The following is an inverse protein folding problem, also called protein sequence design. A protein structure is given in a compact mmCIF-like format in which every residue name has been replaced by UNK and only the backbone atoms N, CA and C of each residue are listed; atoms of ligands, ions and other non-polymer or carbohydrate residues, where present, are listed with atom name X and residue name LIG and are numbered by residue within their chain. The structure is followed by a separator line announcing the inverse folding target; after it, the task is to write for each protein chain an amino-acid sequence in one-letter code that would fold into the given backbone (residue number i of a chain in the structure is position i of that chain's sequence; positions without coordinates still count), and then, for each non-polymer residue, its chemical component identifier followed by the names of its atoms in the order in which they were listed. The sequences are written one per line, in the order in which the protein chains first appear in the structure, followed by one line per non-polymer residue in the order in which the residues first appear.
data_IF_605298573076
#
_entry.id   IF_605298573076
#
_cell.length_a   1.000
_cell.length_b   1.000
_cell.length_c   1.000
_cell.angle_alpha   90.00
_cell.angle_beta   90.00
_cell.angle_gamma   90.00
#
_symmetry.space_group_name_H-M   'P 1'
#
loop_
_entity.id
_entity.type
_entity.pdbx_description
1 polymer ?
#
# COMPACT_ATOMS: atom_id res chain seq x y z
N UNK A 1 -7.74 28.30 -35.87
CA UNK A 1 -6.52 27.39 -36.13
C UNK A 1 -5.72 27.54 -35.11
N UNK A 2 -5.59 29.10 -34.81
CA UNK A 2 -4.88 29.55 -33.49
C UNK A 2 -5.70 29.64 -31.88
N UNK A 3 -7.09 29.54 -31.91
CA UNK A 3 -7.73 28.95 -30.68
C UNK A 3 -7.49 27.38 -30.16
N UNK A 4 -7.30 26.58 -30.97
CA UNK A 4 -7.19 25.07 -31.04
C UNK A 4 -5.76 25.44 -30.37
N UNK A 5 -4.58 25.54 -31.41
CA UNK A 5 -3.28 25.40 -30.89
C UNK A 5 -3.11 25.93 -29.27
N UNK A 6 -3.44 27.21 -29.16
CA UNK A 6 -3.54 27.78 -27.53
C UNK A 6 -4.36 26.56 -26.61
N UNK A 7 -5.25 26.04 -27.07
CA UNK A 7 -5.74 24.86 -25.94
C UNK A 7 -4.97 23.98 -25.84
N UNK A 8 -4.41 23.31 -26.87
CA UNK A 8 -3.26 21.92 -27.11
C UNK A 8 -1.98 22.75 -25.99
N UNK A 9 -1.44 23.58 -26.26
CA UNK A 9 -0.81 24.30 -25.26
C UNK A 9 -0.89 24.37 -24.06
N UNK A 10 -1.92 24.85 -23.88
CA UNK A 10 -2.65 24.59 -22.01
C UNK A 10 -2.94 23.67 -21.64
N UNK A 11 -3.34 22.52 -22.56
CA UNK A 11 -3.55 20.72 -22.06
C UNK A 11 -2.22 20.10 -21.98
N UNK A 12 -1.28 20.56 -22.70
CA UNK A 12 0.40 20.24 -22.97
C UNK A 12 0.89 20.44 -21.45
N UNK A 13 1.10 22.07 -21.12
CA UNK A 13 1.79 22.82 -19.81
C UNK A 13 1.46 22.28 -18.69
N UNK A 14 -0.35 21.72 -18.69
CA UNK A 14 -1.04 21.26 -17.36
C UNK A 14 -0.70 19.78 -17.14
N UNK A 15 -0.65 19.13 -18.16
CA UNK A 15 0.02 17.47 -18.23
C UNK A 15 1.51 17.67 -17.63
N UNK A 16 2.45 18.41 -18.17
CA UNK A 16 4.01 18.43 -18.13
C UNK A 16 3.89 19.08 -16.15
N UNK A 17 2.77 19.65 -16.04
CA UNK A 17 3.38 20.57 -14.47
C UNK A 17 2.61 19.34 -13.63
N UNK A 18 1.44 18.71 -14.08
CA UNK A 18 1.37 17.25 -13.30
C UNK A 18 2.24 16.40 -13.19
N UNK A 19 3.46 15.81 -14.04
CA UNK A 19 4.15 14.86 -14.00
C UNK A 19 5.35 15.77 -13.29
N UNK A 20 5.74 17.08 -13.59
CA UNK A 20 6.53 17.51 -12.72
C UNK A 20 6.14 17.24 -10.98
N UNK A 21 4.62 17.63 -11.01
CA UNK A 21 4.85 17.79 -9.53
C UNK A 21 4.18 15.74 -8.56
N UNK A 22 4.34 15.22 -9.49
CA UNK A 22 4.30 14.12 -9.51
C UNK A 22 5.78 13.54 -9.33
N UNK A 23 7.02 13.81 -10.00
CA UNK A 23 7.95 13.60 -9.59
C UNK A 23 8.54 14.24 -8.52
N UNK A 24 8.30 15.59 -8.32
CA UNK A 24 8.54 16.19 -7.33
C UNK A 24 8.07 15.56 -5.98
N UNK A 25 7.04 15.27 -5.52
CA UNK A 25 6.50 13.93 -4.59
C UNK A 25 7.01 12.92 -4.59
N UNK A 26 7.86 12.20 -5.48
CA UNK A 26 8.30 10.81 -5.64
C UNK A 26 10.17 11.13 -4.59
N UNK A 27 10.53 12.45 -5.23
CA UNK A 27 11.97 12.56 -4.79
C UNK A 27 11.30 12.89 -3.33
N UNK A 28 10.88 13.69 -2.95
CA UNK A 28 10.75 14.02 -1.45
C UNK A 28 9.85 12.71 -0.41
N UNK A 29 9.00 12.06 -1.04
CA UNK A 29 8.83 10.26 -0.67
C UNK A 29 10.22 9.93 -0.35
N UNK A 30 10.98 9.53 -1.24
CA UNK A 30 12.17 9.05 -1.14
C UNK A 30 13.14 9.63 0.34
N UNK A 31 13.30 10.64 -0.39
CA UNK A 31 14.01 11.82 0.86
C UNK A 31 13.31 11.08 2.34
N UNK A 32 12.33 11.70 1.77
CA UNK A 32 11.25 11.61 3.84
C UNK A 32 11.77 9.92 4.15
N UNK A 33 11.33 8.63 3.40
CA UNK A 33 11.89 7.58 3.84
C UNK A 33 12.64 6.72 4.43
N UNK A 34 14.03 7.74 3.92
CA UNK A 34 15.09 7.08 4.49
C UNK A 34 15.50 7.86 5.94
N UNK A 35 14.86 9.30 5.79
CA UNK A 35 15.10 9.64 7.14
C UNK A 35 13.34 9.35 8.34
N UNK A 36 12.79 8.50 7.98
CA UNK A 36 12.17 7.57 8.75
C UNK A 36 12.28 6.66 9.26
N UNK A 37 13.14 5.47 8.00
CA UNK A 37 13.41 4.35 9.00
C UNK A 37 13.98 3.83 9.40
N UNK A 38 14.98 4.85 10.13
CA UNK A 38 15.29 4.48 11.76
C UNK A 38 14.63 4.75 12.87
N UNK A 39 14.06 5.44 12.30
CA UNK A 39 12.40 5.86 13.37
C UNK A 39 11.57 5.34 13.56
N UNK A 40 11.03 4.34 12.77
CA UNK A 40 10.32 3.05 12.40
C UNK A 40 10.80 1.81 12.50
N UNK A 41 12.04 1.39 12.64
CA UNK A 41 12.65 0.36 12.87
C UNK A 41 12.71 0.26 14.75
N UNK A 42 12.68 1.54 15.37
CA UNK A 42 13.25 1.51 16.93
C UNK A 42 11.45 1.62 17.36
N UNK A 43 10.58 2.08 16.65
CA UNK A 43 9.47 2.04 16.73
C UNK A 43 8.61 0.43 16.79
N UNK A 44 8.96 -0.20 16.15
CA UNK A 44 8.61 -1.67 15.48
C UNK A 44 9.42 -2.66 17.00
N UNK A 45 10.42 -2.04 17.08
CA UNK A 45 11.61 -2.57 18.57
C UNK A 45 10.48 -2.82 20.10
N UNK A 46 10.16 -1.70 19.66
CA UNK A 46 9.83 -1.00 21.95
C UNK A 46 8.13 -1.39 21.41
N UNK A 47 7.07 -1.61 20.57
CA UNK A 47 6.28 -2.01 20.80
C UNK A 47 6.16 -3.61 20.68
N UNK A 48 7.15 -4.37 20.11
CA UNK A 48 7.29 -5.45 20.22
C UNK A 48 6.20 -5.80 18.58
N UNK A 49 5.98 -4.73 17.74
CA UNK A 49 4.85 -5.36 16.55
C UNK A 49 5.83 -6.42 15.93
N UNK A 50 5.11 -7.44 15.37
CA UNK A 50 5.48 -8.69 14.36
C UNK A 50 6.24 -7.78 13.25
N UNK A 51 7.19 -8.12 12.42
CA UNK A 51 7.98 -7.63 11.14
C UNK A 51 6.51 -7.92 9.67
N UNK A 52 6.09 -9.12 10.57
CA UNK A 52 5.29 -9.34 9.27
C UNK A 52 3.58 -10.17 9.91
N UNK A 53 2.45 -8.98 9.59
CA UNK A 53 1.27 -9.76 10.01
C UNK A 53 0.60 -9.33 8.07
N UNK A 54 0.68 -11.07 7.67
CA UNK A 54 -0.74 -11.34 6.36
C UNK A 54 -2.14 -11.76 7.04
N UNK A 55 -2.76 -10.54 7.00
CA UNK A 55 -4.43 -10.63 6.78
C UNK A 55 -4.90 -10.80 5.92
N UNK A 56 -5.43 -11.19 5.15
CA UNK A 56 -6.85 -11.39 3.99
C UNK A 56 -7.03 -10.19 3.99
N UNK A 57 -7.54 -9.43 5.23
CA UNK A 57 -8.25 -8.11 5.29
C UNK A 57 -10.08 -8.38 4.85
N UNK A 58 -9.98 -9.58 4.24
CA UNK A 58 -11.63 -9.79 3.26
C UNK A 58 -12.61 -9.87 4.24
N UNK A 59 -13.54 -9.12 4.19
CA UNK A 59 -14.86 -9.20 4.83
C UNK A 59 -15.59 -10.25 5.50
N UNK A 60 -15.15 -11.57 5.09
CA UNK A 60 -15.77 -12.93 5.25
C UNK A 60 -15.06 -13.47 6.83
N UNK A 61 -13.81 -12.74 6.96
CA UNK A 61 -12.72 -12.94 7.76
C UNK A 61 -12.96 -11.97 8.68
N UNK A 62 -13.68 -11.20 9.23
CA UNK A 62 -14.01 -9.79 10.27
C UNK A 62 -15.16 -10.70 10.82
N UNK A 63 -15.62 -11.69 12.11
CA UNK A 63 -16.32 -12.24 12.93
C UNK A 63 -17.09 -13.39 11.57
N UNK A 64 -16.46 -14.56 12.17
CA UNK A 64 -16.77 -15.69 10.75
C UNK A 64 -18.13 -16.13 11.61
N UNK A 65 -18.98 -15.85 12.48
CA UNK A 65 -20.06 -15.94 12.95
C UNK A 65 -20.98 -15.11 12.47
N UNK A 66 -20.58 -14.02 11.73
CA UNK A 66 -21.57 -12.64 11.43
C UNK A 66 -21.36 -12.59 9.94
N UNK A 67 -19.84 -13.03 9.68
CA UNK A 67 -20.14 -12.79 7.77
C UNK A 67 -21.07 -13.50 7.10
N UNK A 68 -21.86 -12.63 6.04
CA UNK A 68 -22.46 -13.11 5.13
C UNK A 68 -21.84 -13.92 4.26
N UNK A 69 -22.68 -14.74 3.54
CA UNK A 69 -22.53 -15.84 2.71
C UNK A 69 -21.99 -15.12 1.42
N UNK A 70 -22.74 -14.12 1.18
CA UNK A 70 -22.58 -13.04 -0.25
C UNK A 70 -21.20 -12.56 0.33
N UNK A 71 -20.79 -11.60 1.31
CA UNK A 71 -19.43 -11.08 1.16
C UNK A 71 -18.56 -11.25 0.13
N UNK A 72 -17.72 -12.43 -0.32
CA UNK A 72 -17.07 -12.58 -1.26
C UNK A 72 -17.33 -11.86 -2.73
N UNK A 73 -18.70 -11.81 -2.77
CA UNK A 73 -19.11 -11.05 -3.84
C UNK A 73 -19.49 -9.88 -4.52
N UNK A 74 -19.45 -9.39 -3.40
CA UNK A 74 -19.74 -7.92 -2.65
C UNK A 74 -18.19 -7.07 -3.31
N UNK A 75 -17.17 -7.31 -3.20
CA UNK A 75 -16.10 -6.80 -3.21
C UNK A 75 -15.18 -7.02 -4.48
N UNK A 76 -15.10 -6.01 -5.35
CA UNK A 76 -13.96 -6.81 -6.47
C UNK A 76 -12.67 -5.96 -6.12
N UNK A 77 -11.73 -6.84 -6.98
CA UNK A 77 -10.12 -6.52 -7.10
C UNK A 77 -9.73 -5.23 -7.48
N UNK A 78 -9.70 -3.91 -6.24
CA UNK A 78 -9.02 -2.76 -6.87
C UNK A 78 -10.31 -1.96 -6.35
N UNK A 79 -11.57 -2.27 -6.09
CA UNK A 79 -12.63 -1.40 -5.62
C UNK A 79 -12.83 -0.36 -4.52
N UNK A 80 -12.81 1.01 -5.18
CA UNK A 80 -12.41 2.37 -3.99
C UNK A 80 -13.53 1.95 -2.73
N UNK A 81 -12.91 1.57 -1.84
CA UNK A 81 -13.30 1.31 -0.35
C UNK A 81 -12.66 1.70 0.79
N UNK A 82 -13.06 2.38 2.10
CA UNK A 82 -12.85 3.10 3.05
C UNK A 82 -11.38 2.74 3.66
N UNK A 83 -11.70 1.33 3.28
CA UNK A 83 -10.70 0.28 4.36
C UNK A 83 -9.15 0.76 4.16
N UNK A 84 -8.02 0.99 4.27
CA UNK A 84 -6.66 0.93 4.14
C UNK A 84 -6.17 -0.11 3.20
N UNK A 85 -7.13 -1.34 3.30
CA UNK A 85 -6.32 -2.89 3.48
C UNK A 85 -7.16 -3.20 1.70
N UNK A 86 -8.09 -2.18 0.84
CA UNK A 86 -8.16 -2.88 0.03
C UNK A 86 -6.89 -1.77 -1.19
N UNK A 87 -6.75 -1.31 -0.71
CA UNK A 87 -5.17 -0.03 -1.33
C UNK A 87 -4.29 -0.86 -2.01
N UNK A 88 -3.89 -0.80 -3.35
CA UNK A 88 -2.93 -1.48 -3.82
C UNK A 88 -2.13 -0.77 -3.60
N UNK A 89 -1.09 -1.30 -2.76
CA UNK A 89 0.43 -0.93 -2.29
C UNK A 89 1.24 -1.70 -3.17
N UNK A 90 2.14 -0.94 -3.41
CA UNK A 90 3.27 -1.59 -4.48
C UNK A 90 4.33 -2.70 -3.59
N UNK A 91 4.41 -3.97 -3.74
CA UNK A 91 5.37 -4.70 -2.96
C UNK A 91 6.52 -3.44 -2.47
N UNK A 92 6.67 -3.91 -1.28
CA UNK A 92 8.76 -3.44 -1.01
C UNK A 92 9.68 -3.64 -1.93
N UNK A 93 10.16 -2.81 -1.96
CA UNK A 93 11.53 -3.16 -3.56
C UNK A 93 12.18 -4.64 -2.89
N UNK A 94 12.83 -5.60 -3.50
CA UNK A 94 13.21 -6.75 -3.16
C UNK A 94 14.79 -6.96 -2.17
N UNK A 95 14.50 -6.80 -0.74
CA UNK A 95 15.25 -7.46 0.35
C UNK A 95 16.16 -8.17 0.06
N UNK A 96 17.66 -8.27 -0.12
CA UNK A 96 18.27 -9.74 0.38
C UNK A 96 17.89 -10.56 1.15
N UNK A 97 17.31 -11.73 0.57
CA UNK A 97 16.77 -12.81 0.93
C UNK A 97 16.55 -12.63 2.65
N UNK A 98 15.41 -12.54 2.71
CA UNK A 98 14.50 -12.66 3.57
C UNK A 98 14.10 -13.87 3.95
N UNK A 99 14.64 -14.98 4.97
CA UNK A 99 14.76 -16.04 5.11
C UNK A 99 12.93 -16.21 5.95
N UNK A 100 12.07 -16.98 6.30
CA UNK A 100 10.89 -17.25 6.91
C UNK A 100 11.51 -18.47 6.95
N UNK A 101 11.57 -18.29 8.73
CA UNK A 101 12.00 -19.63 9.88
C UNK A 101 10.48 -20.20 9.84
N UNK A 102 9.84 -21.09 9.27
CA UNK A 102 8.63 -21.11 10.29
C UNK A 102 8.57 -22.49 11.46
N UNK A 103 8.71 -22.00 12.46
CA UNK A 103 8.52 -23.15 13.42
C UNK A 103 7.25 -23.48 13.84
N UNK A 104 7.18 -24.83 13.25
CA UNK A 104 6.00 -25.23 14.26
C UNK A 104 5.69 -26.03 15.37
N UNK A 105 4.83 -25.57 16.08
CA UNK A 105 4.96 -25.66 17.23
C UNK A 105 4.43 -26.79 18.04
N UNK A 106 5.14 -28.04 18.12
CA UNK A 106 4.60 -29.31 18.24
C UNK A 106 3.29 -29.54 19.55
N UNK A 107 2.03 -29.39 18.87
CA UNK A 107 1.03 -29.47 19.80
C UNK A 107 0.75 -30.58 20.60
N UNK A 108 1.37 -30.96 21.81
CA UNK A 108 1.37 -31.72 22.73
C UNK A 108 0.55 -31.75 23.62
N UNK A 109 -0.58 -31.70 23.39
CA UNK A 109 -1.66 -31.66 24.52
C UNK A 109 -3.34 -32.33 23.92
#
# INVERSE_FOLDING_TARGET
MLLYQRFLMTVVGLLAAIVALLWWAEVQQRTAEVNLQPLRGELVRRLTLTDLALWSEARYTRHPSQADLFTPFQEFPGSLEHFPAGSLIAPPPRRAKTTLEVRREDSTR
#
